data_IF_886327710898
#
_entry.id   IF_886327710898
#
_cell.length_a   1.000
_cell.length_b   1.000
_cell.length_c   1.000
_cell.angle_alpha   90.00
_cell.angle_beta   90.00
_cell.angle_gamma   90.00
#
_symmetry.space_group_name_H-M   'P 1'
#
loop_
_entity.id
_entity.type
_entity.pdbx_description
1 polymer ?
#
# COMPACT_ATOMS: atom_id res chain seq x y z
N UNK A 1 16.52 -0.19 3.53
CA UNK A 1 15.03 -1.35 3.44
C UNK A 1 13.93 -0.51 3.08
N UNK A 2 13.52 -0.83 1.16
CA UNK A 2 12.11 -0.11 1.04
C UNK A 2 11.09 -1.58 0.84
N UNK A 3 10.38 -1.21 0.91
CA UNK A 3 8.97 -2.41 0.91
C UNK A 3 7.96 -1.90 -0.05
N UNK A 4 7.65 -2.35 -1.53
CA UNK A 4 6.40 -2.31 -1.99
C UNK A 4 5.57 -2.97 -2.62
N UNK A 5 4.71 -2.89 -2.88
CA UNK A 5 3.44 -3.37 -3.88
C UNK A 5 3.12 -2.53 -4.97
N UNK A 6 2.48 -2.98 -5.72
CA UNK A 6 2.03 -2.80 -7.34
C UNK A 6 0.78 -3.39 -7.88
N UNK A 7 -0.22 -2.97 -8.25
CA UNK A 7 -1.00 -3.72 -8.72
C UNK A 7 -1.84 -3.04 -9.79
N UNK A 8 -2.69 -3.61 -10.78
CA UNK A 8 -3.39 -3.25 -12.10
C UNK A 8 -5.04 -2.61 -11.05
N UNK A 9 -5.27 -3.67 -9.97
CA UNK A 9 -6.76 -3.09 -9.65
C UNK A 9 -6.42 -3.14 -8.07
N UNK A 10 -7.37 -2.18 -7.43
CA UNK A 10 -7.91 -2.64 -6.09
C UNK A 10 -8.97 -1.95 -6.08
N UNK A 11 -9.74 -3.32 -5.93
CA UNK A 11 -11.43 -3.45 -5.27
C UNK A 11 -11.57 -3.10 -4.47
N UNK A 12 -10.94 -3.18 -3.11
CA UNK A 12 -10.94 -3.26 -1.79
C UNK A 12 -9.44 -2.28 -0.87
N UNK A 13 -10.10 -1.84 -0.28
CA UNK A 13 -8.20 -1.69 1.41
C UNK A 13 -7.57 -3.23 1.19
N UNK A 14 -8.21 -4.17 1.00
CA UNK A 14 -7.11 -5.37 1.10
C UNK A 14 -5.23 -5.40 0.43
N UNK A 15 -5.16 -4.80 -0.54
CA UNK A 15 -4.17 -4.31 -0.92
C UNK A 15 -2.82 -3.12 -0.07
N UNK A 16 -3.48 -2.86 0.71
CA UNK A 16 -2.98 -1.99 2.08
C UNK A 16 -2.06 -2.72 3.07
N UNK A 17 -3.11 -4.36 3.45
CA UNK A 17 -2.99 -5.24 4.16
C UNK A 17 -2.15 -6.12 3.91
N UNK A 18 -1.89 -6.32 2.49
CA UNK A 18 -0.58 -7.26 1.47
C UNK A 18 0.48 -6.60 1.52
N UNK A 19 0.49 -5.31 1.45
CA UNK A 19 1.60 -4.58 1.91
C UNK A 19 2.61 -4.73 3.29
N UNK A 20 1.29 -4.62 4.41
CA UNK A 20 1.46 -4.39 5.30
C UNK A 20 2.37 -6.09 6.00
N UNK A 21 1.42 -7.16 5.27
CA UNK A 21 2.18 -8.76 5.49
C UNK A 21 3.29 -8.43 5.18
N UNK A 22 3.86 -8.23 4.23
CA UNK A 22 4.94 -8.14 3.15
C UNK A 22 6.18 -7.55 4.39
N UNK A 23 5.73 -6.18 5.18
CA UNK A 23 6.35 -5.34 5.70
C UNK A 23 7.24 -6.31 7.01
N UNK A 24 6.12 -7.06 7.42
CA UNK A 24 6.47 -7.95 8.86
C UNK A 24 7.33 -9.01 8.14
N UNK A 25 7.30 -9.56 7.21
CA UNK A 25 8.17 -10.41 6.85
C UNK A 25 9.40 -10.10 6.60
N UNK A 26 9.38 -9.26 6.29
CA UNK A 26 10.78 -8.18 5.78
C UNK A 26 11.89 -7.56 7.06
N UNK A 27 10.82 -6.97 8.25
CA UNK A 27 11.09 -6.71 9.57
C UNK A 27 11.80 -8.12 10.18
N UNK A 28 11.07 -9.11 10.22
CA UNK A 28 11.71 -10.17 10.98
C UNK A 28 13.23 -10.78 10.19
N UNK A 29 13.06 -10.91 9.22
CA UNK A 29 14.49 -11.21 8.04
C UNK A 29 15.54 -10.11 8.48
N UNK A 30 15.32 -8.83 8.01
CA UNK A 30 16.38 -8.15 8.14
C UNK A 30 16.60 -7.58 9.48
N UNK A 31 15.49 -7.76 10.55
CA UNK A 31 15.88 -6.68 11.55
C UNK A 31 15.92 -5.26 11.98
N UNK A 32 15.37 -4.98 10.84
CA UNK A 32 15.14 -3.16 10.05
C UNK A 32 14.28 -2.93 9.92
N UNK A 33 13.28 -1.79 10.58
CA UNK A 33 12.05 -1.43 10.14
C UNK A 33 12.69 -0.75 8.47
N UNK A 34 11.56 -1.04 7.64
CA UNK A 34 11.44 -0.05 6.16
C UNK A 34 11.72 1.53 6.43
N UNK A 35 12.26 2.01 5.51
CA UNK A 35 12.85 2.97 5.76
C UNK A 35 11.72 4.19 4.73
N UNK A 36 11.19 3.50 3.85
CA UNK A 36 10.05 3.54 2.49
C UNK A 36 8.66 2.65 2.67
N UNK A 37 7.61 3.17 2.35
CA UNK A 37 6.48 2.06 2.03
C UNK A 37 5.70 2.08 0.95
N UNK A 38 5.78 1.81 0.22
CA UNK A 38 4.71 2.32 -1.07
C UNK A 38 3.96 1.55 -1.65
N UNK A 39 2.59 1.62 -2.14
CA UNK A 39 1.47 1.35 -3.01
C UNK A 39 1.11 1.88 -4.08
N UNK A 40 1.52 0.89 -5.38
CA UNK A 40 1.04 2.07 -6.90
C UNK A 40 -0.14 1.07 -7.28
N UNK A 41 -1.51 1.59 -7.58
CA UNK A 41 -2.31 1.14 -7.91
C UNK A 41 -2.55 1.81 -9.60
N UNK A 42 -2.80 1.14 -10.66
CA UNK A 42 -3.66 1.64 -11.99
C UNK A 42 -4.87 2.28 -11.86
N UNK A 43 -5.84 1.18 -11.15
CA UNK A 43 -7.00 1.73 -11.36
C UNK A 43 -7.71 1.02 -9.83
N UNK A 44 -9.03 2.06 -9.56
CA UNK A 44 -9.73 1.61 -7.89
C UNK A 44 -10.78 2.17 -7.85
N UNK A 45 -11.99 1.82 -8.06
CA UNK A 45 -13.34 2.80 -7.63
C UNK A 45 -12.99 3.67 -6.78
N UNK A 46 -13.74 4.66 -7.03
CA UNK A 46 -13.46 6.31 -6.07
C UNK A 46 -13.67 6.44 -4.55
N UNK A 47 -14.64 5.20 -4.52
CA UNK A 47 -15.10 4.97 -3.05
C UNK A 47 -13.75 4.36 -2.23
N UNK A 48 -13.79 3.04 -3.02
CA UNK A 48 -12.09 2.35 -2.59
C UNK A 48 -11.19 3.29 -2.36
N UNK A 49 -10.58 4.28 -3.38
CA UNK A 49 -9.33 5.14 -3.46
C UNK A 49 -9.51 5.78 -2.19
N UNK A 50 -10.65 6.42 -2.42
CA UNK A 50 -10.73 7.77 -0.96
C UNK A 50 -10.44 7.03 0.49
N UNK A 51 -10.81 6.23 0.87
CA UNK A 51 -10.65 4.93 1.79
C UNK A 51 -9.21 4.41 1.85
N UNK A 52 -8.28 3.99 0.54
CA UNK A 52 -7.13 3.63 0.85
C UNK A 52 -6.43 5.15 1.45
N UNK A 53 -6.64 5.96 0.16
CA UNK A 53 -6.07 7.10 0.62
C UNK A 53 -5.91 7.76 2.13
N UNK A 54 -6.99 7.49 2.99
CA UNK A 54 -7.32 7.87 4.88
C UNK A 54 -6.40 6.83 4.81
N UNK A 55 -6.14 5.83 4.78
CA UNK A 55 -5.47 4.73 5.40
C UNK A 55 -3.83 5.05 5.11
N UNK A 56 -3.51 4.34 3.79
CA UNK A 56 -2.38 5.56 3.58
C UNK A 56 -1.61 6.28 4.51
N UNK A 57 -2.49 7.57 4.83
CA UNK A 57 -1.80 8.71 5.54
C UNK A 57 -1.79 8.08 6.75
N UNK A 58 -2.82 7.50 7.27
CA UNK A 58 -2.53 7.08 9.09
C UNK A 58 -1.13 5.76 9.02
N UNK A 59 -1.01 5.38 7.85
CA UNK A 59 0.04 4.17 8.13
C UNK A 59 1.16 4.72 7.07
N UNK A 60 1.33 6.12 6.86
CA UNK A 60 2.59 6.05 6.20
C UNK A 60 3.36 5.57 5.08
N UNK A 61 2.18 5.39 4.19
CA UNK A 61 2.66 4.74 2.93
C UNK A 61 2.11 5.83 1.74
N UNK A 62 3.29 5.62 1.40
CA UNK A 62 3.20 6.49 0.07
C UNK A 62 2.74 5.88 -1.55
N UNK A 63 1.08 6.26 -1.47
CA UNK A 63 0.44 5.84 -2.49
C UNK A 63 0.24 6.72 -3.35
N UNK A 64 -0.12 5.94 -4.68
CA UNK A 64 -0.21 6.34 -5.93
C UNK A 64 -1.15 5.65 -6.42
N UNK A 65 -2.37 5.96 -7.00
CA UNK A 65 -3.29 5.77 -7.67
C UNK A 65 -3.77 6.26 -9.55
N UNK A 66 -3.50 5.62 -9.89
CA UNK A 66 -3.83 6.03 -11.92
C UNK A 66 -4.73 6.97 -11.93
N UNK A 67 -5.73 6.07 -12.40
CA UNK A 67 -7.89 6.21 -12.34
C UNK A 67 -8.33 5.81 -11.40
N UNK A 68 -8.86 6.87 -10.58
CA UNK A 68 -10.34 6.69 -10.21
C UNK A 68 -11.36 6.53 -10.75
N UNK A 69 -12.05 5.88 -10.17
CA UNK A 69 -13.24 5.87 -11.39
C UNK A 69 -14.32 4.75 -10.72
#
# INVERSE_FOLDING_TARGET
>A
MIVGEVTAHAGSVEEISKLLRKVEVAKKKYKKDPRYLFLRVLTAPSSVAKEMKRLARVKNIDLVIGKES
#
